data_IF_697145516541
#
_entry.id   IF_697145516541
#
_cell.length_a   1.000
_cell.length_b   1.000
_cell.length_c   1.000
_cell.angle_alpha   90.00
_cell.angle_beta   90.00
_cell.angle_gamma   90.00
#
_symmetry.space_group_name_H-M   'P 1'
#
loop_
_entity.id
_entity.type
_entity.pdbx_description
1 polymer ?
#
# COMPACT_ATOMS: atom_id res chain seq x y z
N UNK A 1 -12.51 32.86 2.30
CA UNK A 1 -13.46 31.68 1.33
C UNK A 1 -12.79 30.49 1.50
N UNK A 2 -12.99 29.82 2.51
CA UNK A 2 -12.42 28.44 2.75
C UNK A 2 -13.16 27.35 1.98
N UNK A 3 -11.88 26.58 1.02
CA UNK A 3 -12.30 25.68 0.20
C UNK A 3 -12.34 24.98 1.34
N UNK A 4 -13.38 24.29 1.92
CA UNK A 4 -13.12 22.83 2.68
C UNK A 4 -13.30 21.87 1.74
N UNK A 5 -12.07 21.33 1.47
CA UNK A 5 -11.75 20.13 0.62
C UNK A 5 -12.10 18.84 1.79
N UNK A 6 -13.90 19.01 1.40
CA UNK A 6 -14.84 17.73 1.80
C UNK A 6 -14.31 16.28 0.66
N UNK A 7 -12.57 16.08 1.08
CA UNK A 7 -12.98 14.73 0.20
C UNK A 7 -13.14 13.91 1.15
N UNK A 8 -14.69 13.31 0.46
CA UNK A 8 -15.31 11.95 0.82
C UNK A 8 -14.00 10.99 0.94
N UNK A 9 -14.41 10.34 2.08
CA UNK A 9 -13.16 9.67 3.00
C UNK A 9 -12.99 8.43 1.29
N UNK A 10 -11.56 8.54 0.57
CA UNK A 10 -11.73 7.76 -0.24
C UNK A 10 -10.59 7.01 -0.16
N UNK A 11 -11.94 5.64 0.12
CA UNK A 11 -11.13 4.58 0.06
C UNK A 11 -10.49 4.09 -1.11
N UNK A 12 -9.35 3.26 -0.92
CA UNK A 12 -8.51 3.46 -2.24
C UNK A 12 -7.89 1.87 -2.04
N UNK A 13 -9.09 1.03 -2.46
CA UNK A 13 -8.52 0.00 -3.11
C UNK A 13 -7.85 -0.18 -4.06
N UNK A 14 -8.00 0.29 -5.33
CA UNK A 14 -6.93 0.93 -6.21
C UNK A 14 -5.39 0.32 -5.83
N UNK A 15 -5.29 1.36 -5.05
CA UNK A 15 -3.99 1.61 -4.66
C UNK A 15 -3.35 -0.01 -4.15
N UNK A 16 -4.17 -0.96 -3.63
CA UNK A 16 -3.82 -2.44 -3.15
C UNK A 16 -3.66 -3.04 -4.49
N UNK A 17 -4.65 -2.20 -5.26
CA UNK A 17 -4.65 -3.77 -6.92
C UNK A 17 -3.31 -3.24 -7.47
N UNK A 18 -2.87 -2.22 -7.36
CA UNK A 18 -2.28 -1.10 -8.25
C UNK A 18 -0.24 -1.71 -7.78
N UNK A 19 -0.49 -1.66 -6.55
CA UNK A 19 1.10 -2.20 -6.02
C UNK A 19 1.35 -3.77 -5.93
N UNK A 20 0.13 -4.52 -6.12
CA UNK A 20 0.04 -5.79 -6.19
C UNK A 20 0.39 -6.00 -7.70
N UNK A 21 -0.01 -6.02 -8.19
CA UNK A 21 0.24 -5.92 -9.88
C UNK A 21 1.60 -5.33 -10.00
N UNK A 22 2.11 -4.44 -9.88
CA UNK A 22 3.55 -3.84 -10.07
C UNK A 22 4.30 -4.61 -9.53
N UNK A 23 4.49 -5.38 -8.46
CA UNK A 23 5.48 -5.92 -7.47
C UNK A 23 5.34 -7.79 -7.70
N UNK A 24 4.05 -8.19 -8.45
CA UNK A 24 3.98 -9.36 -9.07
C UNK A 24 4.32 -9.48 -10.66
N UNK A 25 4.92 -8.29 -11.27
CA UNK A 25 5.02 -8.21 -12.40
C UNK A 25 6.37 -9.13 -13.00
N UNK A 26 6.32 -10.09 -13.75
CA UNK A 26 7.79 -10.84 -14.08
C UNK A 26 8.62 -10.03 -14.52
N UNK A 27 8.49 -8.56 -15.22
CA UNK A 27 9.18 -8.10 -16.17
C UNK A 27 9.80 -6.70 -15.07
N UNK A 28 9.41 -6.86 -13.94
CA UNK A 28 9.77 -6.02 -12.86
C UNK A 28 10.18 -6.81 -11.53
N UNK A 29 11.07 -7.81 -11.41
CA UNK A 29 11.08 -8.59 -10.49
C UNK A 29 12.53 -8.47 -9.53
N UNK A 30 12.71 -7.14 -10.13
CA UNK A 30 14.21 -6.57 -8.99
C UNK A 30 13.39 -4.98 -8.32
N UNK A 31 12.33 -4.88 -8.81
CA UNK A 31 11.27 -3.72 -7.92
C UNK A 31 10.92 -4.33 -6.71
N UNK A 32 10.69 -5.84 -6.44
CA UNK A 32 10.32 -6.06 -5.08
C UNK A 32 11.68 -6.00 -4.52
N UNK A 33 12.45 -6.17 -4.22
CA UNK A 33 13.61 -6.04 -4.05
C UNK A 33 14.35 -4.88 -3.20
N UNK A 34 13.78 -3.47 -4.40
CA UNK A 34 13.83 -2.34 -4.15
C UNK A 34 13.34 -1.81 -3.38
N UNK A 35 11.95 -2.33 -3.35
CA UNK A 35 10.70 -1.80 -2.06
C UNK A 35 11.26 -1.88 -0.57
N UNK A 36 12.31 -3.18 -0.67
CA UNK A 36 12.18 -3.96 0.69
C UNK A 36 13.91 -3.18 1.23
N UNK A 37 14.69 -2.11 0.17
CA UNK A 37 16.01 -2.28 0.20
C UNK A 37 16.22 -1.36 1.45
N UNK A 38 16.80 -1.64 2.27
CA UNK A 38 17.33 -0.50 3.41
C UNK A 38 17.90 1.06 2.91
N UNK A 39 18.48 0.86 1.62
CA UNK A 39 19.45 2.04 0.45
C UNK A 39 18.04 2.79 0.08
N UNK A 40 16.84 2.68 0.16
CA UNK A 40 15.67 2.93 -0.22
C UNK A 40 14.96 3.75 0.84
N UNK A 41 15.34 3.51 2.24
CA UNK A 41 14.36 3.61 3.11
C UNK A 41 13.81 5.20 3.37
N UNK A 42 15.11 6.54 3.18
CA UNK A 42 14.79 7.59 3.11
C UNK A 42 14.20 7.91 2.30
N UNK A 43 13.63 7.93 1.48
CA UNK A 43 12.25 7.59 0.32
C UNK A 43 10.87 7.81 1.50
N UNK A 44 11.04 7.01 2.20
CA UNK A 44 9.96 6.10 2.80
C UNK A 44 10.04 7.43 4.09
N UNK A 45 10.98 7.46 4.47
CA UNK A 45 10.70 8.78 5.94
C UNK A 45 10.11 10.03 5.03
N UNK A 46 10.91 10.50 3.92
CA UNK A 46 10.74 11.49 3.43
C UNK A 46 8.75 11.76 2.96
N UNK A 47 8.70 10.82 2.47
CA UNK A 47 7.04 10.45 2.27
C UNK A 47 6.47 10.96 3.33
N UNK A 48 6.63 9.92 4.56
CA UNK A 48 5.65 10.06 5.55
C UNK A 48 5.82 11.29 6.32
N UNK A 49 7.33 12.14 6.60
CA UNK A 49 7.37 13.52 7.13
C UNK A 49 6.37 14.04 6.59
N UNK A 50 6.85 14.44 5.19
CA UNK A 50 6.28 15.51 3.91
C UNK A 50 4.49 15.05 4.43
N UNK A 51 3.96 14.19 4.82
CA UNK A 51 2.56 14.10 4.76
C UNK A 51 2.16 14.23 6.64
N UNK A 52 2.98 14.26 7.21
CA UNK A 52 2.58 14.64 9.00
C UNK A 52 2.26 12.97 9.49
N UNK A 53 2.74 12.34 9.15
CA UNK A 53 2.02 11.24 9.49
C UNK A 53 3.17 10.46 9.46
N UNK A 54 2.56 9.47 11.35
CA UNK A 54 3.45 8.39 11.56
C UNK A 54 3.59 6.80 10.70
N UNK A 55 4.86 6.58 10.61
CA UNK A 55 5.28 5.16 10.11
C UNK A 55 4.55 4.49 10.49
N UNK A 56 4.09 4.21 11.85
CA UNK A 56 3.41 3.47 12.32
C UNK A 56 1.88 2.98 11.66
N UNK A 57 1.49 3.86 10.72
CA UNK A 57 0.18 3.69 10.03
C UNK A 57 0.27 2.43 8.88
N UNK A 58 1.55 2.23 8.46
CA UNK A 58 1.79 0.75 7.85
C UNK A 58 0.93 -0.55 8.36
N UNK A 59 0.88 -0.52 9.37
CA UNK A 59 0.82 -1.81 10.48
C UNK A 59 -0.90 -1.57 10.60
N UNK A 60 -1.53 -0.35 10.34
CA UNK A 60 -2.94 -0.26 10.70
C UNK A 60 -3.60 -0.76 9.43
N UNK A 61 -3.40 -1.59 8.46
CA UNK A 61 -4.36 -1.43 7.09
C UNK A 61 -5.23 -2.62 7.46
N UNK A 62 -4.66 -3.37 8.28
CA UNK A 62 -5.85 -4.25 9.10
C UNK A 62 -7.62 -3.42 9.27
N UNK A 63 -7.21 -2.81 9.71
CA UNK A 63 -8.61 -1.68 10.21
C UNK A 63 -9.73 -1.33 9.52
N UNK A 64 -8.82 -1.47 8.21
CA UNK A 64 -9.53 -0.30 6.71
C UNK A 64 -10.29 -1.77 6.16
N UNK A 65 -9.95 -3.11 6.20
CA UNK A 65 -10.35 -4.36 4.98
C UNK A 65 -11.92 -4.26 4.89
N UNK A 66 -12.72 -4.12 5.95
CA UNK A 66 -14.14 -4.29 5.10
C UNK A 66 -14.27 -3.30 4.30
N UNK A 67 -14.24 -2.05 4.41
CA UNK A 67 -14.19 -0.74 3.79
C UNK A 67 -13.31 -0.98 2.55
N UNK A 68 -12.55 -1.21 2.35
CA UNK A 68 -11.25 -1.87 1.74
C UNK A 68 -12.11 -2.71 0.13
N UNK A 69 -12.67 -3.96 1.04
CA UNK A 69 -13.38 -5.18 0.27
C UNK A 69 -14.57 -4.60 -0.73
N UNK A 70 -15.37 -3.58 0.56
CA UNK A 70 -16.59 -3.10 -0.12
C UNK A 70 -15.98 -2.28 -1.45
N UNK A 71 -15.06 -1.16 -1.43
CA UNK A 71 -14.49 -0.18 -2.41
C UNK A 71 -13.72 -0.92 -3.61
N UNK A 72 -13.01 -2.22 -3.57
CA UNK A 72 -12.61 -2.99 -4.13
C UNK A 72 -13.70 -3.67 -5.35
N UNK A 73 -14.88 -4.25 -4.97
CA UNK A 73 -16.23 -5.18 -5.70
C UNK A 73 -16.66 -3.79 -6.31
N UNK A 74 -17.08 -2.47 -5.71
CA UNK A 74 -17.60 -1.64 -6.21
C UNK A 74 -17.23 -0.86 -7.67
N UNK A 75 -16.01 -0.23 -6.99
CA UNK A 75 -15.04 0.59 -7.89
C UNK A 75 -13.72 -0.24 -8.94
N UNK A 76 -13.31 -0.89 -8.23
CA UNK A 76 -12.22 -1.76 -8.49
C UNK A 76 -12.32 -3.06 -9.47
N UNK A 77 -12.96 -3.68 -9.08
CA UNK A 77 -13.33 -4.83 -10.42
C UNK A 77 -13.88 -4.03 -11.76
N UNK A 78 -14.99 -3.27 -11.30
CA UNK A 78 -15.62 -2.95 -13.03
C UNK A 78 -14.37 -2.65 -13.54
N UNK A 79 -13.08 -1.92 -13.21
CA UNK A 79 -12.18 -1.78 -14.52
C UNK A 79 -10.99 -2.25 -14.89
N UNK A 80 -11.11 -3.72 -13.91
CA UNK A 80 -10.18 -4.43 -14.45
C UNK A 80 -10.62 -5.40 -15.55
N UNK A 81 -10.18 -5.86 -16.46
CA UNK A 81 -10.71 -7.11 -17.62
C UNK A 81 -10.51 -8.46 -16.45
N UNK A 82 -11.55 -9.04 -16.84
CA UNK A 82 -11.62 -10.64 -16.02
C UNK A 82 -10.33 -11.48 -16.18
N UNK A 83 -9.76 -11.07 -17.30
CA UNK A 83 -8.60 -12.47 -17.00
C UNK A 83 -7.35 -11.49 -16.13
N UNK A 84 -7.86 -10.24 -15.38
CA UNK A 84 -6.69 -9.78 -14.58
C UNK A 84 -7.42 -9.25 -13.11
N UNK A 85 -8.25 -9.68 -13.33
CA UNK A 85 -9.04 -9.91 -11.65
C UNK A 85 -8.15 -11.05 -10.81
N UNK A 86 -8.21 -10.29 -9.58
CA UNK A 86 -7.49 -11.16 -8.33
C UNK A 86 -8.82 -11.29 -7.40
N UNK A 87 -8.40 -12.21 -6.64
CA UNK A 87 -9.31 -12.09 -5.33
C UNK A 87 -8.94 -11.10 -3.98
N UNK A 88 -10.02 -10.40 -3.64
CA UNK A 88 -9.81 -9.19 -3.02
C UNK A 88 -8.70 -9.55 -1.65
N UNK A 89 -9.18 -10.77 -0.89
CA UNK A 89 -8.42 -11.44 -0.01
C UNK A 89 -7.22 -11.66 -0.26
N UNK A 90 -6.31 -12.39 -1.46
CA UNK A 90 -5.40 -12.23 -2.10
C UNK A 90 -4.36 -11.28 -2.04
N UNK A 91 -5.06 -10.18 -2.77
CA UNK A 91 -4.91 -8.63 -2.80
C UNK A 91 -4.01 -7.84 -1.48
N UNK A 92 -5.06 -8.14 -0.42
CA UNK A 92 -5.39 -7.78 0.66
C UNK A 92 -3.95 -8.08 1.60
N UNK A 93 -3.88 -9.76 1.71
CA UNK A 93 -3.05 -10.47 2.25
C UNK A 93 -1.09 -10.05 2.49
N UNK A 94 -1.13 -10.08 0.30
CA UNK A 94 -0.20 -9.52 0.00
C UNK A 94 0.25 -8.21 0.57
N UNK A 95 -0.67 -6.86 0.50
CA UNK A 95 -0.29 -5.87 0.60
C UNK A 95 -0.29 -5.52 2.54
N UNK A 96 -0.64 -6.46 3.18
CA UNK A 96 -0.84 -6.69 4.62
C UNK A 96 0.44 -7.22 5.18
N UNK A 97 1.04 -8.07 4.22
CA UNK A 97 2.17 -9.04 4.45
C UNK A 97 3.38 -7.83 4.14
N UNK A 98 3.45 -6.77 2.85
CA UNK A 98 4.30 -6.47 2.30
C UNK A 98 4.61 -4.89 3.12
N UNK A 99 3.31 -4.16 3.56
CA UNK A 99 3.66 -3.44 4.74
C UNK A 99 4.22 -3.80 6.19
N UNK A 100 4.14 -4.90 7.00
CA UNK A 100 4.26 -5.30 7.53
C UNK A 100 6.14 -5.11 7.49
N UNK A 101 6.31 -6.21 6.50
CA UNK A 101 8.20 -6.38 6.68
C UNK A 101 8.48 -5.41 6.12
N UNK A 102 7.90 -4.16 5.90
CA UNK A 102 8.80 -2.92 4.95
C UNK A 102 8.68 -2.49 6.25
N UNK A 103 7.80 -1.80 7.52
CA UNK A 103 8.15 -1.45 8.73
C UNK A 103 9.14 -2.47 9.68
N UNK A 104 9.01 -3.16 9.52
CA UNK A 104 9.75 -4.28 10.84
C UNK A 104 11.40 -3.76 10.19
N UNK A 105 11.57 -4.12 8.90
CA UNK A 105 12.57 -3.37 8.28
C UNK A 105 13.36 -2.06 8.52
N UNK A 106 12.36 -1.40 8.62
CA UNK A 106 12.65 0.04 8.32
C UNK A 106 13.12 0.24 10.37
N UNK A 107 12.47 -0.51 11.12
CA UNK A 107 12.64 -0.86 12.55
C UNK A 107 13.69 -0.84 12.62
N UNK A 108 14.29 -2.54 12.21
CA UNK A 108 15.61 -2.92 12.34
C UNK A 108 16.90 -1.67 11.77
N UNK A 109 16.55 -1.21 10.58
CA UNK A 109 17.39 0.09 10.23
C UNK A 109 17.71 1.47 11.00
N UNK A 110 16.36 1.81 11.58
CA UNK A 110 16.83 2.38 13.00
C UNK A 110 17.70 2.27 14.30
N UNK A 111 17.45 1.45 14.60
CA UNK A 111 18.38 0.25 15.42
C UNK A 111 19.40 0.17 15.13
N UNK A 112 20.06 0.11 14.15
CA UNK A 112 21.34 0.15 13.52
C UNK A 112 21.96 1.50 13.24
N UNK A 113 21.45 2.56 13.65
CA UNK A 113 21.87 4.15 12.93
C UNK A 113 22.43 4.62 14.37
#
# INVERSE_FOLDING_TARGET
>A
MYYIFLTTNKTRARDLYDIFKTLTNINQVELRSEVLSEDNFYILENIFRVKEVPLELMTKLGTKKDDLAADYERKVLPQIPNKEQEEFEYIFDYNQRLFNELFERYQKYNESR
#
